data_IF_583376473232
#
_entry.id   IF_583376473232
#
_cell.length_a   1.000
_cell.length_b   1.000
_cell.length_c   1.000
_cell.angle_alpha   90.00
_cell.angle_beta   90.00
_cell.angle_gamma   90.00
#
_symmetry.space_group_name_H-M   'P 1'
#
loop_
_entity.id
_entity.type
_entity.pdbx_description
1 polymer ?
#
# COMPACT_ATOMS: atom_id res chain seq x y z
N UNK A 1 -3.86 27.93 -13.49
CA UNK A 1 -5.18 27.27 -13.08
C UNK A 1 -5.82 27.12 -11.89
N UNK A 2 -7.09 27.53 -11.08
CA UNK A 2 -7.69 27.20 -9.90
C UNK A 2 -8.21 26.73 -9.73
N UNK A 3 -9.13 24.85 -9.28
CA UNK A 3 -10.06 24.75 -9.54
C UNK A 3 -10.90 24.36 -7.81
N UNK A 4 -11.80 24.57 -7.87
CA UNK A 4 -12.45 24.47 -6.82
C UNK A 4 -12.76 22.82 -6.80
N UNK A 5 -12.67 21.75 -5.66
CA UNK A 5 -12.82 20.78 -5.48
C UNK A 5 -14.19 20.48 -5.14
N UNK A 6 -14.57 21.02 -4.25
CA UNK A 6 -16.03 21.00 -4.26
C UNK A 6 -17.11 20.98 -5.24
N UNK A 7 -16.60 21.51 -6.41
CA UNK A 7 -17.62 21.57 -7.54
C UNK A 7 -17.42 20.34 -8.43
N UNK A 8 -16.60 19.73 -7.94
CA UNK A 8 -16.16 18.35 -9.24
C UNK A 8 -17.19 17.01 -9.29
N UNK A 9 -17.04 16.67 -9.46
CA UNK A 9 -17.50 15.18 -9.51
C UNK A 9 -16.47 14.10 -9.17
N UNK A 10 -16.86 12.92 -8.45
CA UNK A 10 -15.92 12.03 -7.71
C UNK A 10 -14.77 11.60 -8.36
N UNK A 11 -15.47 11.17 -9.89
CA UNK A 11 -14.57 10.70 -10.83
C UNK A 11 -13.74 11.70 -11.33
N UNK A 12 -14.02 13.03 -11.31
CA UNK A 12 -12.63 13.98 -11.50
C UNK A 12 -11.33 13.91 -10.38
N UNK A 13 -12.00 14.06 -8.88
CA UNK A 13 -11.04 14.40 -7.72
C UNK A 13 -10.62 13.22 -7.75
N UNK A 14 -11.27 11.91 -8.48
CA UNK A 14 -10.07 10.84 -8.88
C UNK A 14 -8.56 10.60 -9.40
N UNK A 15 -9.65 10.88 -10.62
CA UNK A 15 -8.42 11.26 -12.08
C UNK A 15 -7.40 12.43 -11.45
N UNK A 16 -7.56 13.54 -10.83
CA UNK A 16 -6.48 14.93 -10.32
C UNK A 16 -5.58 13.90 -9.35
N UNK A 17 -6.40 13.79 -7.78
CA UNK A 17 -5.80 12.54 -6.97
C UNK A 17 -4.71 12.06 -7.47
N UNK A 18 -5.17 10.90 -8.31
CA UNK A 18 -4.11 9.37 -8.35
C UNK A 18 -3.45 10.24 -9.24
N UNK A 19 -3.41 11.04 -10.26
CA UNK A 19 -2.32 11.62 -10.88
C UNK A 19 -1.36 12.97 -10.58
N UNK A 20 -1.60 13.12 -9.53
CA UNK A 20 -0.43 14.40 -8.69
C UNK A 20 0.04 13.40 -7.08
N UNK A 21 -0.94 12.82 -6.95
CA UNK A 21 -0.43 12.26 -5.51
C UNK A 21 0.50 10.69 -6.31
N UNK A 22 1.30 11.22 -6.32
CA UNK A 22 2.75 9.84 -7.34
C UNK A 22 3.77 9.91 -6.84
N UNK A 23 5.08 8.64 -7.27
CA UNK A 23 4.23 7.33 -7.27
C UNK A 23 4.11 7.19 -5.84
N UNK A 24 2.43 6.45 -6.13
CA UNK A 24 2.06 5.48 -4.58
C UNK A 24 2.81 4.65 -4.61
N UNK A 25 2.88 3.91 -3.15
CA UNK A 25 3.26 2.62 -2.65
C UNK A 25 2.60 1.40 -3.21
N UNK A 26 2.00 0.24 -3.39
CA UNK A 26 1.28 -0.47 -3.41
C UNK A 26 1.39 -1.50 -2.06
N UNK A 27 0.18 -1.53 -1.45
CA UNK A 27 0.17 -2.83 -0.88
C UNK A 27 -0.89 -3.95 -1.08
N UNK A 28 -0.32 -4.80 -1.67
CA UNK A 28 -0.74 -6.39 -1.47
C UNK A 28 -1.09 -6.45 -0.68
N UNK A 29 -2.76 -6.65 -0.30
CA UNK A 29 -3.22 -6.96 0.65
C UNK A 29 -3.73 -8.40 0.86
N UNK A 30 -2.80 -9.00 1.65
CA UNK A 30 -3.73 -10.55 2.15
C UNK A 30 -4.70 -10.40 3.41
N UNK A 31 -6.09 -11.03 3.27
CA UNK A 31 -6.75 -11.74 4.46
C UNK A 31 -7.83 -12.21 4.47
N UNK A 32 -8.46 -12.91 5.38
CA UNK A 32 -9.38 -14.30 5.84
C UNK A 32 -10.42 -13.87 5.29
N UNK A 33 -11.40 -14.20 4.50
CA UNK A 33 -12.79 -14.82 4.37
C UNK A 33 -13.44 -15.66 5.41
N UNK A 34 -14.68 -15.66 5.43
CA UNK A 34 -15.59 -16.53 6.39
C UNK A 34 -15.25 -17.79 6.38
N UNK A 35 -14.93 -18.56 5.77
CA UNK A 35 -14.39 -20.20 5.31
C UNK A 35 -12.91 -19.89 5.41
N UNK A 36 -12.46 -19.41 5.57
CA UNK A 36 -10.73 -18.95 6.14
C UNK A 36 -10.19 -19.31 4.07
N UNK A 37 -11.03 -18.57 3.05
CA UNK A 37 -10.64 -18.49 1.90
C UNK A 37 -9.65 -17.35 2.23
N UNK A 38 -8.62 -17.23 1.75
CA UNK A 38 -7.33 -15.89 1.36
C UNK A 38 -7.79 -15.06 0.36
N UNK A 39 -8.30 -13.89 0.71
CA UNK A 39 -8.31 -12.79 -0.49
C UNK A 39 -6.91 -12.00 -0.41
N UNK A 40 -6.93 -11.96 -2.03
CA UNK A 40 -5.15 -11.13 -2.48
C UNK A 40 -5.99 -10.22 -3.35
N UNK A 41 -5.32 -8.46 -2.86
CA UNK A 41 -6.14 -7.45 -3.47
C UNK A 41 -5.04 -6.45 -3.55
N UNK A 42 -4.68 -5.42 -4.08
CA UNK A 42 -3.70 -4.52 -4.23
C UNK A 42 -4.43 -3.37 -4.15
N UNK A 43 -3.42 -2.33 -3.61
CA UNK A 43 -4.34 -1.05 -3.53
C UNK A 43 -2.96 -0.06 -3.32
N UNK A 44 -3.51 1.28 -3.84
CA UNK A 44 -2.42 2.20 -4.60
C UNK A 44 -3.09 3.43 -3.38
N UNK A 45 -3.72 3.58 -2.59
CA UNK A 45 -4.51 4.40 -1.54
C UNK A 45 -3.72 4.10 0.08
N UNK A 46 -2.70 3.69 -0.11
CA UNK A 46 -1.90 3.04 1.04
C UNK A 46 -0.68 4.19 1.29
N UNK A 47 0.00 4.34 2.79
CA UNK A 47 1.14 5.04 3.14
C UNK A 47 1.51 3.98 5.07
N UNK A 48 2.32 4.33 4.95
CA UNK A 48 3.01 4.48 6.68
C UNK A 48 2.44 5.75 7.20
N UNK A 49 2.19 5.67 8.31
CA UNK A 49 1.08 6.93 9.14
C UNK A 49 1.39 7.08 10.46
N UNK A 50 2.41 6.13 11.39
CA UNK A 50 3.11 6.45 12.23
C UNK A 50 4.26 5.74 12.36
N UNK A 51 5.07 6.02 13.06
CA UNK A 51 6.21 5.15 14.27
C UNK A 51 6.27 5.05 15.79
N UNK A 52 5.01 5.34 16.52
CA UNK A 52 4.99 4.99 17.92
C UNK A 52 3.30 5.08 18.04
N UNK A 53 2.75 4.12 17.81
CA UNK A 53 3.17 3.21 17.51
C UNK A 53 3.14 2.98 15.85
N UNK A 54 3.99 1.68 15.40
CA UNK A 54 3.91 1.54 14.02
C UNK A 54 2.73 1.25 13.26
N UNK A 55 2.45 2.25 12.62
CA UNK A 55 0.77 2.36 12.13
C UNK A 55 0.90 2.85 10.51
N UNK A 56 0.31 1.71 9.72
CA UNK A 56 0.20 2.27 8.12
C UNK A 56 -1.85 2.48 8.14
N UNK A 57 -1.86 2.66 6.70
CA UNK A 57 -3.20 3.01 6.63
C UNK A 57 -3.37 2.90 4.93
N UNK A 58 -4.85 1.83 5.02
CA UNK A 58 -5.31 1.80 3.79
C UNK A 58 -6.23 2.09 3.56
N UNK A 59 -6.67 2.94 2.05
CA UNK A 59 -8.07 3.21 1.64
C UNK A 59 -8.94 1.93 0.29
N UNK A 60 -9.96 1.05 1.05
CA UNK A 60 -10.43 0.04 0.71
C UNK A 60 -11.59 1.25 -0.13
N UNK A 61 -11.98 1.37 -1.95
CA UNK A 61 -13.43 1.94 -1.64
C UNK A 61 -14.39 0.96 -1.93
N UNK A 62 -15.69 1.03 -2.12
CA UNK A 62 -16.36 0.10 -1.85
C UNK A 62 -16.80 -0.13 -3.52
N UNK A 63 -17.70 -1.20 -3.77
CA UNK A 63 -18.26 -2.18 -4.95
C UNK A 63 -18.39 -1.01 -6.11
N UNK A 64 -17.96 -1.04 -7.14
CA UNK A 64 -18.26 -0.41 -8.02
C UNK A 64 -19.77 -0.83 -8.40
N UNK A 65 -20.02 -2.38 -8.49
CA UNK A 65 -21.77 -2.43 -8.89
C UNK A 65 -22.80 -2.07 -8.23
N UNK A 66 -22.15 -1.59 -6.80
CA UNK A 66 -23.42 -1.10 -6.29
C UNK A 66 -23.58 0.75 -6.00
N UNK A 67 -23.38 1.00 -6.90
CA UNK A 67 -23.95 2.85 -6.88
C UNK A 67 -24.64 3.58 -6.20
N UNK A 68 -25.58 2.43 -4.86
CA UNK A 68 -26.51 3.14 -4.18
C UNK A 68 -26.76 2.16 -3.03
N UNK A 69 -25.57 1.45 -2.94
CA UNK A 69 -25.60 0.31 -1.61
C UNK A 69 -24.34 0.90 -0.39
N UNK A 70 -23.08 1.19 -1.15
CA UNK A 70 -21.92 1.25 -0.03
C UNK A 70 -21.36 0.31 0.43
N UNK A 71 -21.56 -1.11 -0.16
CA UNK A 71 -20.75 -2.44 0.13
C UNK A 71 -19.21 -1.68 0.40
N UNK A 72 -18.61 -2.38 1.36
CA UNK A 72 -17.06 -2.28 1.25
C UNK A 72 -16.65 -3.64 0.91
N UNK A 73 -16.01 -3.42 -0.13
CA UNK A 73 -14.95 -4.65 -0.54
C UNK A 73 -14.51 -5.95 0.86
N UNK A 74 -14.18 -6.84 -0.07
CA UNK A 74 -14.20 -7.69 1.02
C UNK A 74 -12.88 -7.51 1.55
N UNK A 75 -11.70 -7.49 1.19
CA UNK A 75 -10.78 -6.53 2.22
C UNK A 75 -10.80 -5.93 3.32
N UNK A 76 -11.70 -5.21 3.38
CA UNK A 76 -11.68 -4.02 4.61
C UNK A 76 -13.13 -4.96 5.23
N UNK A 77 -14.02 -5.39 4.82
CA UNK A 77 -15.23 -6.47 5.70
C UNK A 77 -14.29 -7.36 6.22
N UNK A 78 -13.04 -8.11 5.69
CA UNK A 78 -12.56 -9.18 6.45
C UNK A 78 -11.35 -8.48 7.48
N UNK A 79 -10.54 -7.64 6.88
CA UNK A 79 -10.18 -6.89 7.95
C UNK A 79 -10.44 -6.54 9.29
N UNK A 80 -12.06 -6.29 9.44
CA UNK A 80 -12.64 -5.60 10.47
C UNK A 80 -13.16 -6.93 11.15
N UNK A 81 -13.70 -7.60 10.79
CA UNK A 81 -14.56 -8.89 11.08
C UNK A 81 -12.95 -9.76 11.80
N UNK A 82 -12.44 -9.99 10.98
CA UNK A 82 -11.04 -10.88 11.18
C UNK A 82 -10.06 -10.18 12.57
N UNK A 83 -9.99 -8.87 12.67
CA UNK A 83 -9.40 -7.66 13.09
C UNK A 83 -7.81 -8.38 12.66
N UNK A 84 -7.10 -8.96 11.45
CA UNK A 84 -5.68 -8.55 11.14
C UNK A 84 -6.12 -8.97 9.56
N UNK A 85 -4.98 -8.06 9.10
CA UNK A 85 -4.61 -8.59 7.56
C UNK A 85 -3.21 -8.15 7.56
N UNK A 86 -2.51 -8.47 6.39
CA UNK A 86 -0.87 -8.63 5.83
C UNK A 86 -0.74 -7.93 4.50
N UNK A 87 -0.32 -6.61 4.49
CA UNK A 87 0.69 -6.08 3.54
C UNK A 87 1.48 -6.80 3.13
N UNK A 88 2.21 -7.22 1.57
CA UNK A 88 2.85 -7.61 0.92
C UNK A 88 3.49 -6.27 0.24
N UNK A 89 4.61 -6.00 0.24
CA UNK A 89 5.26 -4.97 -0.44
C UNK A 89 5.83 -5.64 -1.50
N UNK A 90 5.92 -4.57 -2.98
CA UNK A 90 5.35 -5.25 -4.28
C UNK A 90 6.43 -4.65 -5.13
N UNK A 91 7.58 -5.73 -5.75
CA UNK A 91 8.63 -5.18 -6.74
C UNK A 91 8.52 -5.43 -7.89
N UNK A 92 9.27 -5.31 -8.77
CA UNK A 92 9.33 -5.50 -9.92
C UNK A 92 8.91 -6.72 -10.22
N UNK A 93 9.07 -8.20 -9.99
CA UNK A 93 8.96 -9.40 -10.22
C UNK A 93 7.98 -9.99 -9.80
N UNK A 94 7.29 -9.45 -8.63
CA UNK A 94 5.65 -9.26 -8.17
C UNK A 94 4.56 -8.52 -9.55
N UNK A 95 5.13 -7.92 -10.06
CA UNK A 95 3.99 -6.55 -10.82
C UNK A 95 2.73 -7.21 -11.60
N UNK A 96 3.01 -7.96 -12.83
CA UNK A 96 1.62 -9.11 -13.31
C UNK A 96 1.16 -9.67 -12.61
N UNK A 97 1.34 -10.34 -12.01
CA UNK A 97 0.40 -11.58 -10.54
C UNK A 97 -0.09 -10.41 -9.42
N UNK A 98 0.93 -9.58 -9.10
CA UNK A 98 -0.03 -8.83 -8.44
C UNK A 98 -1.13 -7.70 -9.42
N UNK A 99 -1.39 -7.39 -10.08
CA UNK A 99 -1.95 -7.00 -11.14
C UNK A 99 -3.25 -7.84 -11.24
N UNK A 100 -2.75 -8.72 -11.74
CA UNK A 100 -4.08 -9.93 -11.36
C UNK A 100 -4.84 -10.07 -10.30
N UNK A 101 -4.35 -9.89 -9.21
CA UNK A 101 -5.15 -9.81 -7.72
C UNK A 101 -5.98 -8.65 -8.37
N UNK A 102 -5.94 -7.90 -8.95
CA UNK A 102 -7.26 -6.94 -9.50
C UNK A 102 -8.17 -7.40 -9.63
N UNK A 103 -8.19 -8.16 -10.18
CA UNK A 103 -9.15 -8.43 -10.62
C UNK A 103 -11.08 -9.02 -10.00
N UNK A 104 -12.26 -8.66 -10.69
CA UNK A 104 -12.96 -9.38 -9.72
C UNK A 104 -13.23 -10.78 -9.69
N UNK A 105 -12.73 -11.78 -8.96
CA UNK A 105 -12.85 -12.92 -8.58
C UNK A 105 -14.22 -13.31 -8.23
N UNK A 106 -14.83 -14.38 -7.76
CA UNK A 106 -16.21 -14.61 -7.66
C UNK A 106 -15.73 -14.81 -5.97
N UNK A 107 -17.02 -14.79 -4.91
CA UNK A 107 -16.65 -15.13 -3.89
C UNK A 107 -16.32 -16.51 -3.58
N UNK A 108 -15.37 -16.75 -2.84
CA UNK A 108 -14.94 -18.12 -1.80
C UNK A 108 -13.88 -18.77 -2.98
N UNK A 109 -13.22 -18.18 -3.98
CA UNK A 109 -11.78 -18.22 -4.88
C UNK A 109 -10.79 -17.40 -4.50
N UNK A 110 -9.32 -17.62 -4.21
CA UNK A 110 -8.43 -16.88 -4.15
C UNK A 110 -7.55 -16.26 -5.11
N UNK A 111 -7.27 -15.10 -5.03
CA UNK A 111 -6.81 -14.28 -5.78
C UNK A 111 -5.22 -14.37 -5.64
N UNK A 112 -4.66 -14.52 -4.90
CA UNK A 112 -3.48 -15.37 -4.77
C UNK A 112 -3.01 -16.37 -5.48
N UNK A 113 -3.72 -17.86 -5.15
CA UNK A 113 -3.39 -18.77 -5.63
C UNK A 113 -3.73 -19.26 -6.97
N UNK A 114 -5.15 -18.04 -7.72
CA UNK A 114 -5.17 -17.82 -9.07
C UNK A 114 -4.11 -17.44 -9.66
N UNK A 115 -3.51 -16.75 -9.33
CA UNK A 115 -2.25 -15.93 -9.97
C UNK A 115 -1.26 -16.38 -10.01
N UNK A 116 -0.68 -18.04 -8.98
CA UNK A 116 -0.04 -18.40 -8.88
C UNK A 116 1.18 -18.00 -7.83
N UNK A 117 0.65 -17.01 -7.20
CA UNK A 117 1.40 -16.90 -5.56
C UNK A 117 1.55 -18.00 -4.51
N UNK A 118 2.99 -18.33 -4.20
CA UNK A 118 3.10 -18.99 -2.52
C UNK A 118 2.55 -18.45 -1.11
N UNK A 119 1.58 -19.07 -0.48
CA UNK A 119 1.03 -18.28 0.72
C UNK A 119 2.52 -18.66 1.77
N UNK A 120 2.68 -18.13 2.94
CA UNK A 120 3.45 -18.56 3.91
C UNK A 120 3.05 -17.98 5.03
N UNK A 121 2.91 -18.83 6.17
CA UNK A 121 3.34 -18.76 7.59
C UNK A 121 3.30 -16.94 7.76
N UNK A 122 3.08 -16.15 8.49
CA UNK A 122 3.48 -14.69 8.66
C UNK A 122 3.35 -14.65 9.94
N UNK A 123 4.38 -14.48 11.22
CA UNK A 123 4.23 -14.49 12.58
C UNK A 123 3.61 -13.02 12.69
N UNK A 124 2.58 -13.38 14.12
CA UNK A 124 2.04 -11.99 14.50
C UNK A 124 -0.02 -12.35 14.25
N UNK A 125 0.29 -13.53 13.09
CA UNK A 125 -1.77 -13.47 13.01
C UNK A 125 -1.36 -15.05 12.17
N UNK A 126 -3.14 -15.46 11.53
CA UNK A 126 -3.15 -16.16 10.91
C UNK A 126 -3.35 -16.33 10.01
N UNK A 127 -3.58 -14.86 9.35
CA UNK A 127 -3.50 -14.41 7.66
C UNK A 127 -2.33 -14.27 7.56
N UNK A 128 -2.39 -15.42 5.97
CA UNK A 128 -1.25 -15.90 5.24
C UNK A 128 -0.26 -14.54 4.26
N UNK A 129 1.02 -14.48 3.98
CA UNK A 129 1.58 -14.04 3.75
C UNK A 129 2.35 -14.67 2.53
N UNK A 130 2.35 -13.22 1.55
CA UNK A 130 2.90 -14.14 0.28
C UNK A 130 4.59 -14.07 0.16
N UNK A 131 4.72 -15.55 0.00
CA UNK A 131 6.04 -15.65 0.20
C UNK A 131 6.53 -14.70 -0.85
N UNK A 132 6.85 -14.80 -2.10
CA UNK A 132 7.68 -13.98 -2.88
C UNK A 132 7.94 -12.84 -2.24
N UNK A 133 7.39 -11.96 -1.90
CA UNK A 133 7.22 -10.69 -1.04
C UNK A 133 8.44 -10.38 -0.54
N UNK A 134 9.15 -9.34 -0.90
CA UNK A 134 10.79 -8.53 -0.33
C UNK A 134 10.19 -8.38 1.10
N UNK A 135 9.30 -7.91 1.68
CA UNK A 135 8.50 -7.06 2.74
C UNK A 135 7.21 -7.66 3.02
N UNK A 136 7.12 -8.38 4.03
CA UNK A 136 5.39 -8.63 4.91
C UNK A 136 5.19 -8.30 5.98
N UNK A 137 3.94 -7.22 6.21
CA UNK A 137 3.49 -6.64 7.56
C UNK A 137 2.30 -7.18 8.33
N UNK A 138 2.89 -7.71 9.03
CA UNK A 138 1.37 -8.80 10.27
C UNK A 138 0.58 -7.08 10.67
N UNK A 139 -0.52 -6.86 10.49
CA UNK A 139 -1.10 -5.91 10.65
C UNK A 139 -2.77 -6.16 11.67
N UNK A 140 -2.63 -5.46 13.17
CA UNK A 140 -3.86 -5.73 14.01
C UNK A 140 -4.60 -4.55 13.32
N UNK A 141 -5.83 -4.51 12.78
CA UNK A 141 -6.56 -3.82 12.67
C UNK A 141 -6.88 -2.64 14.07
N UNK A 142 -6.37 -1.83 14.10
CA UNK A 142 -6.71 -0.86 14.86
C UNK A 142 -8.25 -0.13 14.82
N UNK A 143 -8.60 0.43 13.46
CA UNK A 143 -10.13 1.09 13.31
C UNK A 143 -10.47 0.62 11.78
N UNK A 144 -11.50 0.37 11.25
CA UNK A 144 -11.91 1.06 10.19
C UNK A 144 -12.77 1.91 10.22
N UNK A 145 -12.84 3.14 9.97
CA UNK A 145 -14.17 4.13 9.42
C UNK A 145 -14.48 4.46 8.09
N UNK A 146 -15.47 4.57 7.88
CA UNK A 146 -16.59 4.91 6.49
C UNK A 146 -16.75 6.26 6.52
N UNK A 147 -16.16 7.17 5.29
CA UNK A 147 -16.40 8.24 4.81
C UNK A 147 -16.19 8.41 3.18
N UNK A 148 -17.88 8.47 3.20
CA UNK A 148 -18.45 8.11 2.09
C UNK A 148 -18.25 6.99 1.65
N UNK A 149 -18.15 6.75 0.44
CA UNK A 149 -17.96 5.41 -0.98
C UNK A 149 -16.06 5.06 0.03
N UNK A 150 -15.44 5.43 0.71
CA UNK A 150 -14.61 4.64 1.96
C UNK A 150 -14.36 3.91 2.81
N UNK A 151 -13.56 2.63 2.88
CA UNK A 151 -12.93 2.52 4.12
C UNK A 151 -11.65 2.66 4.38
N UNK A 152 -11.41 3.32 5.59
CA UNK A 152 -10.17 3.59 5.90
C UNK A 152 -9.95 2.56 7.02
N UNK A 153 -9.03 1.64 6.46
CA UNK A 153 -8.47 0.85 7.45
C UNK A 153 -6.92 1.28 7.65
N UNK A 154 -7.26 1.18 9.59
CA UNK A 154 -5.53 1.57 10.43
C UNK A 154 -5.37 0.52 10.69
N UNK A 155 -4.09 0.11 10.53
CA UNK A 155 -3.46 -1.16 10.68
C UNK A 155 -2.31 -0.52 11.76
N UNK A 156 -1.99 -1.41 13.12
CA UNK A 156 -0.92 -1.67 13.90
C UNK A 156 0.05 -2.60 12.73
N UNK A 157 1.01 -1.99 12.83
CA UNK A 157 2.37 -3.30 12.26
C UNK A 157 2.95 -3.90 13.88
N UNK A 158 2.25 -5.07 13.98
CA UNK A 158 2.60 -6.43 15.11
C UNK A 158 4.29 -7.33 14.52
N UNK A 159 4.32 -7.30 13.37
CA UNK A 159 5.39 -7.92 12.82
C UNK A 159 6.01 -7.84 11.52
N UNK A 160 7.22 -7.92 10.70
CA UNK A 160 7.54 -7.53 9.86
C UNK A 160 8.30 -9.05 9.41
N UNK A 161 8.44 -9.62 8.26
CA UNK A 161 8.77 -10.53 7.83
C UNK A 161 9.46 -10.03 6.17
N UNK A 162 10.88 -10.04 6.51
CA UNK A 162 11.84 -9.34 4.99
C UNK A 162 12.12 -10.44 4.87
N UNK A 163 12.47 -10.38 2.91
CA UNK A 163 13.68 -10.75 2.31
C UNK A 163 15.10 -11.01 3.04
N UNK A 164 15.94 -12.09 3.13
CA UNK A 164 17.48 -12.47 3.41
C UNK A 164 17.84 -11.13 2.94
N UNK A 165 19.00 -11.06 3.81
CA UNK A 165 19.64 -9.41 3.21
C UNK A 165 19.28 -7.89 2.91
N UNK A 166 17.73 -8.45 3.20
CA UNK A 166 17.10 -6.67 3.33
C UNK A 166 17.07 -5.57 4.15
N UNK A 167 17.21 -6.18 5.10
CA UNK A 167 17.45 -5.42 6.37
C UNK A 167 18.67 -5.77 6.87
N UNK A 168 19.25 -5.09 7.77
CA UNK A 168 20.31 -4.90 8.44
C UNK A 168 19.73 -4.66 9.80
N UNK A 169 19.90 -5.85 10.86
CA UNK A 169 19.38 -6.00 11.82
C UNK A 169 20.33 -5.30 13.23
N UNK A 170 21.15 -4.41 12.78
CA UNK A 170 21.87 -3.85 13.44
C UNK A 170 21.11 -2.04 13.68
N UNK A 171 21.61 -1.76 12.36
CA UNK A 171 20.97 -0.56 11.92
C UNK A 171 19.50 -0.10 11.92
N UNK A 172 18.92 -1.20 11.83
CA UNK A 172 17.25 -1.49 10.90
C UNK A 172 17.19 -0.87 9.58
N UNK A 173 18.22 -0.45 9.03
CA UNK A 173 18.32 0.08 7.48
C UNK A 173 17.76 -0.92 6.45
N UNK A 174 17.30 -0.61 5.13
CA UNK A 174 16.68 -1.12 4.32
C UNK A 174 17.98 -1.09 3.56
N UNK A 175 18.66 -2.03 3.04
CA UNK A 175 19.58 -1.79 1.71
C UNK A 175 18.97 -1.62 0.65
N UNK A 176 19.01 0.05 0.03
CA UNK A 176 18.22 0.59 -1.16
C UNK A 176 18.42 -0.06 -2.25
N UNK A 177 19.83 -0.70 -2.42
CA UNK A 177 19.97 -1.40 -3.83
C UNK A 177 19.72 -3.15 -3.66
N UNK A 178 19.23 -3.66 -2.57
CA UNK A 178 18.31 -5.20 -2.54
C UNK A 178 16.86 -5.07 -2.53
N UNK A 179 16.30 -3.81 -3.06
CA UNK A 179 14.92 -3.23 -2.67
C UNK A 179 14.24 -2.44 -4.02
N UNK A 180 14.13 -2.62 -5.34
CA UNK A 180 13.42 -1.45 -6.06
C UNK A 180 12.11 -2.21 -6.31
N UNK A 181 11.26 -0.96 -5.12
CA UNK A 181 10.04 -0.88 -4.95
C UNK A 181 8.68 -0.10 -6.33
N UNK A 182 7.87 -0.98 -6.60
CA UNK A 182 7.10 -0.70 -7.73
C UNK A 182 5.53 0.11 -7.11
N UNK A 183 5.78 1.60 -8.08
CA UNK A 183 5.29 2.66 -7.65
C UNK A 183 4.01 2.72 -8.46
N UNK A 184 2.67 3.07 -8.05
CA UNK A 184 1.73 3.55 -9.18
C UNK A 184 1.33 4.82 -9.39
N UNK A 185 0.96 4.67 -10.27
CA UNK A 185 0.62 6.11 -11.00
C UNK A 185 -0.28 6.56 -11.40
N UNK A 186 -1.01 7.83 -11.95
CA UNK A 186 -1.98 8.22 -12.47
C UNK A 186 -2.64 7.71 -13.83
N UNK A 187 -3.40 7.39 -14.24
CA UNK A 187 -4.56 6.55 -15.53
C UNK A 187 -4.79 5.49 -15.10
N UNK A 188 -4.96 4.28 -16.14
CA UNK A 188 -5.24 3.15 -16.43
C UNK A 188 -4.63 2.03 -16.31
N UNK A 189 -3.19 2.37 -16.41
CA UNK A 189 -1.90 0.95 -15.83
C UNK A 189 -0.64 1.64 -15.69
N UNK A 190 -0.66 2.96 -15.25
CA UNK A 190 1.19 4.00 -15.14
C UNK A 190 1.63 2.89 -14.00
N UNK A 191 2.67 2.45 -13.85
CA UNK A 191 3.45 1.89 -13.06
C UNK A 191 4.95 2.17 -13.00
N UNK A 192 5.43 2.60 -11.92
CA UNK A 192 7.07 3.04 -12.19
C UNK A 192 8.09 1.80 -11.19
N UNK A 193 9.13 1.87 -11.73
CA UNK A 193 10.33 1.10 -10.87
C UNK A 193 11.10 2.12 -9.76
N UNK A 194 11.10 2.58 -9.00
CA UNK A 194 11.58 2.96 -8.25
C UNK A 194 13.00 3.29 -7.89
N UNK A 195 13.45 2.56 -8.87
CA UNK A 195 14.87 2.60 -8.69
C UNK A 195 16.22 3.93 -9.07
N UNK A 196 15.58 4.71 -9.90
CA UNK A 196 16.65 6.34 -9.97
C UNK A 196 16.14 7.19 -8.65
N UNK A 197 17.47 7.12 -8.09
CA UNK A 197 17.55 8.00 -6.57
C UNK A 197 18.64 8.87 -6.10
N UNK A 198 17.83 10.15 -6.40
CA UNK A 198 18.74 11.31 -5.29
C UNK A 198 18.83 10.93 -4.23
N UNK A 199 19.98 11.35 -3.39
CA UNK A 199 20.65 11.38 -2.15
C UNK A 199 20.61 13.05 -1.46
N UNK A 200 19.88 12.94 -0.63
CA UNK A 200 19.24 14.94 -0.32
C UNK A 200 19.82 14.69 1.10
N UNK A 201 20.55 15.14 1.76
CA UNK A 201 20.77 14.92 3.38
C UNK A 201 19.93 16.17 3.99
N UNK A 202 19.30 16.73 5.07
CA UNK A 202 18.77 17.42 5.69
C UNK A 202 19.43 18.16 6.23
N UNK A 203 19.44 19.52 5.44
CA UNK A 203 19.93 20.93 5.42
C UNK A 203 20.15 21.52 7.01
N UNK A 204 20.74 22.14 7.33
CA UNK A 204 20.64 22.95 8.34
C UNK A 204 19.23 24.09 8.27
N UNK A 205 19.01 24.73 8.92
CA UNK A 205 18.43 26.20 8.83
C UNK A 205 18.96 27.18 8.00
N UNK A 206 20.47 27.28 8.03
CA UNK A 206 21.42 28.46 7.45
C UNK A 206 21.98 28.06 6.00
N UNK A 207 21.83 26.09 5.76
CA UNK A 207 21.79 25.45 4.40
C UNK A 207 20.54 25.79 3.63
N UNK A 208 19.52 25.85 4.03
CA UNK A 208 17.90 25.90 4.10
C UNK A 208 18.53 27.66 3.23
N UNK A 209 18.75 29.16 4.21
CA UNK A 209 18.15 29.99 3.91
C UNK A 209 19.42 30.46 2.65
N UNK A 210 19.90 30.08 2.94
CA UNK A 210 21.42 29.94 1.58
C UNK A 210 20.69 30.13 0.04
N UNK A 211 19.96 28.63 -0.23
CA UNK A 211 18.84 28.51 -1.47
C UNK A 211 17.93 29.72 -1.68
N UNK A 212 17.07 30.34 -0.96
CA UNK A 212 16.48 31.01 -0.71
C UNK A 212 17.44 32.65 -1.61
N UNK A 213 18.03 32.57 -0.80
CA UNK A 213 19.15 34.01 -1.20
C UNK A 213 19.80 34.17 -2.37
N UNK A 214 19.66 32.93 -3.40
CA UNK A 214 20.45 32.52 -4.73
C UNK A 214 21.66 32.44 -4.28
N UNK A 215 22.18 31.95 -3.48
CA UNK A 215 23.07 31.38 -3.08
C UNK A 215 23.29 29.73 -4.17
N UNK A 216 24.65 29.72 -4.67
CA UNK A 216 24.76 28.71 -5.33
C UNK A 216 25.09 27.35 -3.99
N UNK A 217 24.98 26.48 -4.08
CA UNK A 217 24.97 25.21 -3.63
C UNK A 217 26.75 25.08 -2.95
N UNK A 218 27.07 25.34 -2.06
CA UNK A 218 28.56 24.64 -1.76
C UNK A 218 29.08 23.03 -2.37
N UNK A 219 29.28 22.83 -3.60
CA UNK A 219 29.55 21.94 -4.01
C UNK A 219 30.29 20.73 -2.49
#
# INVERSE_FOLDING_TARGET
MNVDFNGLASKERYKLLSSFVVPRPIALVTSLGEAGVVNAAPYSFFNCFGSDPGLVILNVGDRPEDDHGGVAKDTARNAERHGFFVVNAVDAGMAERMNGCAASFPPGESEAEAVGFTLAACPGTDVPRIAEAPASFACRTHRVEAIGGNRLVLGEVLHGSFREGLVDPESWRVDPDAFTPLGRLGGAGGYTRCGDRLEMKRPSVEEARRLGSGGAPTA
#
